data_IF_241498720451
#
_entry.id   IF_241498720451
#
_cell.length_a   1.000
_cell.length_b   1.000
_cell.length_c   1.000
_cell.angle_alpha   90.00
_cell.angle_beta   90.00
_cell.angle_gamma   90.00
#
_symmetry.space_group_name_H-M   'P 1'
#
loop_
_entity.id
_entity.type
_entity.pdbx_description
1 polymer ?
#
# COMPACT_ATOMS: atom_id res chain seq x y z
N UNK A 1 15.13 0.98 -9.59
CA UNK A 1 14.08 0.48 -8.16
C UNK A 1 13.38 0.61 -7.47
N UNK A 2 12.09 0.65 -7.28
CA UNK A 2 11.76 1.76 -5.99
C UNK A 2 11.36 0.71 -5.02
N UNK A 3 11.85 1.18 -3.63
CA UNK A 3 11.28 0.77 -2.39
C UNK A 3 10.02 1.67 -1.85
N UNK A 4 9.46 0.76 -0.85
CA UNK A 4 8.37 1.25 -0.11
C UNK A 4 8.18 0.85 1.38
N UNK A 5 7.99 1.52 2.46
CA UNK A 5 8.03 1.05 3.58
C UNK A 5 7.10 1.96 4.09
N UNK A 6 5.94 1.50 4.80
CA UNK A 6 4.92 2.14 5.71
C UNK A 6 5.45 2.69 7.32
N UNK A 7 4.78 4.00 7.45
CA UNK A 7 5.65 4.66 8.39
C UNK A 7 5.07 4.08 9.68
N UNK A 8 3.59 3.60 9.83
CA UNK A 8 3.03 3.10 10.61
C UNK A 8 2.92 1.72 10.44
N UNK A 9 2.57 0.48 11.44
CA UNK A 9 1.85 -0.96 11.14
C UNK A 9 0.46 -0.98 10.96
N UNK A 10 -0.07 -2.07 10.31
CA UNK A 10 -1.26 -2.11 9.91
C UNK A 10 -2.60 -2.26 10.69
N UNK A 11 -3.16 -1.72 11.48
CA UNK A 11 -4.29 -1.99 12.79
C UNK A 11 -5.18 -3.46 12.25
N UNK A 12 -4.95 -4.64 12.53
CA UNK A 12 -5.93 -5.04 12.25
C UNK A 12 -7.19 -5.58 12.79
N UNK A 13 -7.25 -5.28 13.88
CA UNK A 13 -8.71 -5.08 15.01
C UNK A 13 -9.66 -3.88 14.55
N UNK A 14 -8.99 -2.92 13.74
CA UNK A 14 -9.98 -1.62 13.31
C UNK A 14 -10.26 -2.09 11.57
N UNK A 15 -8.96 -2.64 10.93
CA UNK A 15 -9.78 -3.18 9.30
C UNK A 15 -10.20 -4.28 9.69
N UNK A 16 -10.44 -5.29 10.21
CA UNK A 16 -11.05 -6.49 10.81
C UNK A 16 -11.52 -6.56 11.98
N UNK A 17 -13.16 -5.90 12.83
CA UNK A 17 -13.44 -6.33 14.09
C UNK A 17 -13.39 -7.87 14.37
N UNK A 18 -13.20 -7.97 15.92
CA UNK A 18 -13.07 -9.36 16.24
C UNK A 18 -14.97 -9.93 16.27
N UNK A 19 -15.71 -8.89 16.36
CA UNK A 19 -17.39 -8.62 16.15
C UNK A 19 -17.85 -9.43 14.48
N UNK A 20 -16.78 -8.92 13.46
CA UNK A 20 -17.05 -9.54 11.86
C UNK A 20 -16.55 -10.88 11.84
N UNK A 21 -15.41 -11.11 12.48
CA UNK A 21 -14.27 -12.29 12.62
C UNK A 21 -14.91 -13.34 12.87
N UNK A 22 -15.64 -12.74 14.42
CA UNK A 22 -16.49 -14.00 15.24
C UNK A 22 -17.57 -14.61 14.20
N UNK A 23 -18.13 -13.88 13.63
CA UNK A 23 -19.19 -14.47 12.26
C UNK A 23 -18.74 -15.42 11.53
N UNK A 24 -17.25 -16.00 11.45
CA UNK A 24 -16.80 -16.41 10.43
C UNK A 24 -16.38 -17.75 10.54
N UNK A 25 -15.13 -17.12 12.18
CA UNK A 25 -14.58 -17.87 12.32
C UNK A 25 -14.80 -18.29 13.98
N UNK A 26 -14.47 -19.56 14.57
CA UNK A 26 -14.85 -19.77 16.33
C UNK A 26 -13.25 -20.06 16.65
N UNK A 27 -12.71 -19.04 17.16
CA UNK A 27 -10.96 -19.71 17.59
C UNK A 27 -11.85 -19.91 18.98
N UNK A 28 -10.90 -21.19 19.35
CA UNK A 28 -9.99 -22.00 20.90
C UNK A 28 -9.74 -20.34 21.58
N UNK A 29 -9.60 -20.62 22.55
CA UNK A 29 -9.24 -19.48 23.61
C UNK A 29 -7.54 -19.35 23.21
N UNK A 30 -6.85 -20.74 23.18
CA UNK A 30 -5.70 -20.96 22.72
C UNK A 30 -5.42 -20.62 21.18
N UNK A 31 -5.80 -19.91 20.51
CA UNK A 31 -6.05 -19.86 19.20
C UNK A 31 -5.84 -18.20 18.81
N UNK A 32 -6.10 -17.21 19.76
CA UNK A 32 -6.09 -15.94 19.90
C UNK A 32 -5.05 -15.37 18.84
N UNK A 33 -3.44 -15.94 19.68
CA UNK A 33 -2.20 -15.13 18.78
C UNK A 33 -2.40 -15.63 17.55
N UNK A 34 -3.03 -16.97 16.97
CA UNK A 34 -2.93 -17.31 15.49
C UNK A 34 -3.89 -16.60 14.66
N UNK A 35 -5.12 -16.48 15.54
CA UNK A 35 -6.10 -15.57 14.74
C UNK A 35 -5.45 -14.37 14.23
N UNK A 36 -4.86 -13.53 15.22
CA UNK A 36 -4.06 -12.16 15.20
C UNK A 36 -2.88 -12.42 14.16
N UNK A 37 -2.22 -13.01 13.93
CA UNK A 37 -1.23 -13.25 13.03
C UNK A 37 -1.58 -13.73 11.68
N UNK A 38 -2.61 -14.62 11.52
CA UNK A 38 -3.66 -14.33 10.20
C UNK A 38 -4.23 -13.58 9.71
N UNK A 39 -4.90 -12.71 10.59
CA UNK A 39 -5.71 -11.36 10.59
C UNK A 39 -4.39 -10.57 9.81
N UNK A 40 -3.55 -10.20 10.15
CA UNK A 40 -2.25 -9.37 9.38
C UNK A 40 -1.66 -9.71 8.89
N UNK A 41 -1.86 -11.23 8.16
CA UNK A 41 -1.04 -11.52 7.13
C UNK A 41 -1.94 -11.85 5.62
N UNK A 42 -3.15 -12.07 6.37
CA UNK A 42 -4.43 -11.76 5.03
C UNK A 42 -4.45 -10.03 4.59
N UNK A 43 -4.51 -8.79 5.72
CA UNK A 43 -4.00 -7.82 5.44
C UNK A 43 -3.33 -7.26 4.69
N UNK A 44 -1.79 -7.66 5.13
CA UNK A 44 -0.86 -7.71 3.92
C UNK A 44 -0.60 -7.98 2.95
N UNK A 45 -1.23 -9.29 2.53
CA UNK A 45 -1.41 -9.74 1.43
C UNK A 45 -2.12 -8.97 0.18
N UNK A 46 -3.42 -8.71 1.02
CA UNK A 46 -4.45 -7.70 0.07
C UNK A 46 -3.87 -6.38 -0.22
N UNK A 47 -3.16 -5.47 0.79
CA UNK A 47 -1.84 -4.82 0.27
C UNK A 47 -1.16 -5.39 -0.94
N UNK A 48 -0.68 -6.17 -0.96
CA UNK A 48 0.66 -6.22 -1.91
C UNK A 48 0.14 -6.44 -3.00
N UNK A 49 -0.73 -7.33 -3.24
CA UNK A 49 -1.73 -7.72 -4.46
C UNK A 49 -2.39 -6.76 -5.08
N UNK A 50 -2.91 -5.54 -4.33
CA UNK A 50 -3.72 -4.91 -4.85
C UNK A 50 -2.98 -3.61 -4.95
N UNK A 51 -1.65 -3.05 -4.48
CA UNK A 51 -1.47 -2.17 -4.37
C UNK A 51 -2.44 -0.87 -3.70
N UNK A 52 -2.97 -1.64 -2.92
CA UNK A 52 -4.11 -0.53 -1.86
C UNK A 52 -3.25 -0.13 -0.72
N UNK A 53 -3.79 0.64 -0.19
CA UNK A 53 -3.63 0.76 1.42
C UNK A 53 -4.76 0.68 1.70
N UNK A 54 -5.16 -0.30 2.79
CA UNK A 54 -5.98 -0.74 3.51
C UNK A 54 -6.32 0.51 4.70
N UNK A 55 -5.71 1.34 5.22
CA UNK A 55 -5.73 1.84 6.47
C UNK A 55 -5.05 3.44 5.95
N UNK A 56 -5.82 4.95 6.01
CA UNK A 56 -4.42 5.78 5.59
C UNK A 56 -3.17 5.80 7.08
N UNK A 57 -2.42 6.03 6.23
CA UNK A 57 -0.98 6.07 6.68
C UNK A 57 -0.14 6.55 5.81
N UNK A 58 0.55 6.86 6.62
CA UNK A 58 1.96 7.87 6.10
C UNK A 58 2.86 6.51 4.99
N UNK A 59 3.27 6.67 4.37
CA UNK A 59 4.61 5.99 3.45
C UNK A 59 6.04 6.83 2.89
N UNK A 60 6.34 5.88 2.67
CA UNK A 60 7.98 6.57 2.53
C UNK A 60 8.46 5.82 1.27
N UNK A 61 8.66 6.07 -0.11
CA UNK A 61 9.11 5.33 -1.25
C UNK A 61 10.22 6.01 -1.54
N UNK A 62 11.10 5.16 -1.76
CA UNK A 62 12.09 5.70 -2.61
C UNK A 62 12.78 4.90 -4.31
N UNK A 63 13.21 5.79 -4.98
CA UNK A 63 13.64 6.02 -6.33
C UNK A 63 15.07 6.16 -6.37
N UNK A 64 15.44 5.02 -7.45
CA UNK A 64 16.99 5.28 -7.76
C UNK A 64 17.51 6.73 -8.26
N UNK A 65 16.61 7.63 -8.98
CA UNK A 65 16.43 9.10 -9.69
C UNK A 65 15.04 9.61 -9.80
N UNK A 66 15.14 10.51 -10.69
CA UNK A 66 13.69 10.91 -11.37
C UNK A 66 13.58 10.15 -12.48
N UNK A 67 12.07 10.49 -12.97
CA UNK A 67 11.77 9.67 -13.96
C UNK A 67 10.72 10.79 -14.49
N UNK A 68 10.37 10.58 -15.50
CA UNK A 68 9.58 11.52 -16.64
C UNK A 68 7.65 11.33 -15.73
N UNK A 69 7.78 10.39 -15.17
CA UNK A 69 6.68 9.85 -14.60
C UNK A 69 6.86 9.42 -12.88
N UNK A 70 6.82 9.46 -12.03
CA UNK A 70 6.94 9.05 -10.28
C UNK A 70 5.67 8.21 -10.55
N UNK A 71 5.49 7.27 -10.36
CA UNK A 71 4.76 6.42 -9.89
C UNK A 71 4.35 6.41 -8.66
N UNK A 72 3.40 6.82 -7.32
CA UNK A 72 3.21 6.74 -5.83
C UNK A 72 3.17 4.83 -6.16
N UNK A 73 3.65 3.83 -5.22
CA UNK A 73 3.33 2.38 -5.65
C UNK A 73 2.35 2.03 -4.19
N UNK A 74 1.42 2.94 -3.86
CA UNK A 74 0.63 2.58 -2.88
C UNK A 74 -0.85 4.09 -3.31
N UNK A 75 -2.11 3.53 -3.48
CA UNK A 75 -3.52 3.83 -3.92
C UNK A 75 -4.15 3.49 -2.84
N UNK A 76 -5.46 4.91 -2.36
CA UNK A 76 -5.41 5.77 -2.83
C UNK A 76 -4.53 7.00 -2.18
N UNK A 77 -3.70 7.65 -2.92
CA UNK A 77 -3.06 8.76 -2.37
C UNK A 77 -3.81 9.79 -2.19
N UNK A 78 -3.67 10.00 -0.64
CA UNK A 78 -4.14 11.17 0.06
C UNK A 78 -3.86 12.81 -0.35
N UNK A 79 -2.03 12.89 0.31
CA UNK A 79 -1.53 14.08 -0.02
C UNK A 79 0.07 13.55 -0.41
N UNK A 80 1.13 14.16 -0.61
CA UNK A 80 2.17 14.23 -0.47
C UNK A 80 2.57 15.19 -0.14
N UNK A 81 3.13 14.73 1.13
CA UNK A 81 3.93 15.61 2.46
C UNK A 81 4.90 15.94 1.82
N UNK A 82 6.03 15.56 1.73
CA UNK A 82 7.17 15.58 1.02
C UNK A 82 8.28 15.11 -0.26
N UNK A 83 8.87 15.67 -0.82
CA UNK A 83 9.91 15.54 -1.89
C UNK A 83 11.61 15.69 -0.90
N UNK A 84 12.24 14.45 -0.93
CA UNK A 84 13.90 15.00 -0.90
C UNK A 84 14.62 14.11 -2.10
N UNK A 85 15.41 14.64 -2.42
CA UNK A 85 17.04 14.14 -3.18
C UNK A 85 18.37 14.31 -3.06
N UNK A 86 19.05 13.51 -3.45
CA UNK A 86 20.42 13.82 -3.52
C UNK A 86 20.75 14.08 -4.74
N UNK A 87 21.59 15.63 -4.69
CA UNK A 87 21.80 16.32 -5.73
C UNK A 87 23.00 15.56 -6.57
N UNK A 88 23.79 16.40 -7.20
CA UNK A 88 24.86 15.82 -8.55
C UNK A 88 26.01 15.84 -7.36
N UNK A 89 25.91 16.49 -6.20
CA UNK A 89 27.02 16.63 -5.48
C UNK A 89 26.94 15.84 -4.20
N UNK A 90 26.02 14.96 -4.37
CA UNK A 90 25.37 13.76 -3.10
C UNK A 90 25.26 14.74 -2.12
N UNK A 91 24.37 15.64 -2.39
CA UNK A 91 24.11 16.61 -0.92
C UNK A 91 22.62 16.34 -1.05
N UNK A 92 21.73 15.94 0.60
CA UNK A 92 20.37 16.32 0.60
C UNK A 92 20.09 17.09 0.32
N UNK A 93 18.68 17.22 -0.75
CA UNK A 93 18.13 18.98 -1.39
C UNK A 93 16.69 18.57 -1.19
N UNK A 94 15.90 19.56 -0.57
CA UNK A 94 14.35 19.55 -0.47
C UNK A 94 13.97 19.77 -2.21
N UNK A 95 12.80 19.07 -2.01
CA UNK A 95 12.62 19.10 -3.51
C UNK A 95 11.11 19.84 -3.32
N UNK A 96 10.69 20.10 -2.84
CA UNK A 96 9.14 20.48 -2.29
C UNK A 96 9.03 22.07 -3.35
N UNK A 97 7.87 21.95 -3.60
CA UNK A 97 7.50 22.94 -5.19
C UNK A 97 7.64 22.53 -6.43
N UNK A 98 8.51 22.01 -6.42
CA UNK A 98 9.17 20.94 -7.76
C UNK A 98 8.08 19.58 -8.69
N UNK A 99 6.85 19.48 -7.73
CA UNK A 99 6.39 18.84 -8.34
C UNK A 99 4.68 18.89 -8.35
N UNK A 100 4.22 18.53 -8.77
CA UNK A 100 2.66 18.41 -9.15
C UNK A 100 2.14 16.95 -9.12
N UNK A 101 0.82 16.61 -8.30
CA UNK A 101 0.06 15.59 -8.13
C UNK A 101 -0.58 15.43 -9.18
N UNK A 102 -0.94 14.16 -9.91
CA UNK A 102 -2.29 13.88 -10.85
C UNK A 102 -2.67 12.47 -10.81
N UNK A 103 -3.15 12.22 -9.76
CA UNK A 103 -3.83 10.83 -9.28
C UNK A 103 -2.35 10.11 -8.38
N UNK A 104 -2.32 9.47 -8.74
CA UNK A 104 -0.97 8.80 -8.15
C UNK A 104 0.21 8.60 -8.97
N UNK A 105 0.29 9.74 -9.36
CA UNK A 105 1.38 10.15 -10.21
C UNK A 105 2.07 11.44 -9.87
N UNK A 106 3.43 11.26 -9.86
CA UNK A 106 4.06 12.78 -9.48
C UNK A 106 5.10 12.95 -10.64
N UNK A 107 4.52 14.49 -10.95
CA UNK A 107 5.46 14.88 -12.02
C UNK A 107 6.29 16.14 -11.70
N UNK A 108 7.05 16.38 -12.80
CA UNK A 108 7.46 17.87 -12.46
C UNK A 108 6.33 18.87 -12.57
N UNK A 109 6.71 20.00 -11.36
CA UNK A 109 5.70 21.04 -12.08
C UNK A 109 5.80 21.90 -13.36
N UNK A 110 4.55 22.80 -13.62
CA UNK A 110 4.18 22.76 -14.98
C UNK A 110 5.35 23.90 -15.25
N UNK A 111 5.83 24.04 -16.34
CA UNK A 111 7.04 24.75 -16.76
C UNK A 111 8.58 24.26 -16.31
N UNK A 112 8.36 23.07 -15.29
CA UNK A 112 10.00 22.74 -14.44
C UNK A 112 10.27 21.34 -15.49
N UNK A 113 11.59 21.02 -15.49
CA UNK A 113 12.22 19.49 -15.44
C UNK A 113 12.64 18.87 -14.37
N UNK A 114 12.85 18.08 -14.11
CA UNK A 114 13.23 17.38 -12.64
C UNK A 114 15.03 17.34 -12.06
N UNK A 115 15.66 18.39 -11.36
CA UNK A 115 16.91 18.02 -11.15
C UNK A 115 17.63 17.12 -11.42
N UNK A 116 18.85 17.07 -11.59
CA UNK A 116 19.89 15.59 -11.64
C UNK A 116 20.40 15.54 -10.50
N UNK A 117 19.72 14.21 -10.19
CA UNK A 117 20.50 13.41 -8.66
C UNK A 117 21.89 12.78 -8.91
N UNK A 118 22.48 12.34 -7.66
CA UNK A 118 23.45 11.56 -7.53
C UNK A 118 22.88 10.41 -8.23
N UNK A 119 24.19 9.78 -8.98
CA UNK A 119 24.25 8.10 -9.21
C UNK A 119 24.54 7.55 -8.49
N UNK A 120 23.14 7.09 -7.63
CA UNK A 120 22.93 6.24 -6.31
C UNK A 120 21.87 5.77 -6.09
N UNK A 121 21.92 4.28 -5.63
CA UNK A 121 20.82 4.00 -5.21
C UNK A 121 20.45 4.50 -4.16
N UNK A 122 18.45 5.17 -4.04
CA UNK A 122 17.14 5.44 -2.93
C UNK A 122 18.31 6.92 -3.21
N UNK A 123 18.26 6.98 -4.71
CA UNK A 123 18.79 9.29 -4.99
C UNK A 123 17.55 10.31 -4.45
N UNK A 124 16.37 9.74 -4.83
CA UNK A 124 14.75 10.23 -4.47
C UNK A 124 14.03 9.56 -3.46
N UNK A 125 13.61 11.05 -2.39
CA UNK A 125 12.67 9.94 -1.52
C UNK A 125 11.51 10.77 -1.41
N UNK A 126 10.41 10.11 -1.71
CA UNK A 126 8.98 10.55 -1.65
C UNK A 126 8.26 10.07 0.07
N UNK A 127 7.94 11.59 0.45
CA UNK A 127 6.85 10.81 1.91
C UNK A 127 5.56 11.27 1.41
N UNK A 128 4.15 10.42 1.33
CA UNK A 128 3.01 10.68 1.23
C UNK A 128 2.16 9.93 1.94
N UNK A 129 0.99 10.03 1.85
CA UNK A 129 -0.28 9.70 2.96
C UNK A 129 -1.26 8.80 1.74
N UNK A 130 -1.61 7.68 2.46
CA UNK A 130 -2.35 7.00 1.03
C UNK A 130 -3.28 5.80 2.07
N UNK A 131 -4.42 5.92 1.55
CA UNK A 131 -5.60 4.44 1.94
C UNK A 131 -6.80 5.29 2.45
N UNK A 132 -7.71 4.44 2.91
CA UNK A 132 -9.12 5.20 2.67
C UNK A 132 -9.19 5.13 4.37
N UNK A 133 -10.53 6.29 4.68
CA UNK A 133 -10.81 7.15 5.36
C UNK A 133 -11.47 5.70 6.23
N UNK A 134 -12.09 5.39 5.37
CA UNK A 134 -13.19 4.18 5.98
C UNK A 134 -13.63 2.84 4.64
N UNK A 135 -12.24 1.62 4.87
CA UNK A 135 -12.05 0.81 3.62
C UNK A 135 -13.74 -0.08 3.90
N UNK A 136 -14.46 -0.31 4.86
CA UNK A 136 -15.52 -0.51 4.68
C UNK A 136 -16.66 -0.53 4.14
N UNK A 137 -16.95 1.03 3.95
CA UNK A 137 -17.70 2.11 3.32
C UNK A 137 -16.68 2.43 1.51
N UNK A 138 -15.34 2.99 1.73
CA UNK A 138 -14.94 3.03 0.47
C UNK A 138 -14.80 1.94 -0.57
N UNK A 139 -14.42 0.78 0.19
CA UNK A 139 -13.76 -0.19 -0.72
C UNK A 139 -14.27 -1.85 -0.39
N UNK A 140 -15.40 -2.08 0.14
CA UNK A 140 -15.92 -3.41 0.90
C UNK A 140 -15.01 -4.60 0.55
N UNK A 141 -14.69 -4.67 -0.52
CA UNK A 141 -14.64 -5.54 -1.27
C UNK A 141 -13.06 -5.84 -1.22
N UNK A 142 -12.27 -5.20 -0.40
CA UNK A 142 -11.19 -5.44 0.21
C UNK A 142 -11.03 -5.60 1.27
N UNK A 143 -12.11 -5.58 2.37
CA UNK A 143 -12.18 -5.87 3.55
C UNK A 143 -12.89 -7.02 3.56
N UNK A 144 -13.76 -7.68 2.72
CA UNK A 144 -14.93 -8.70 2.36
C UNK A 144 -13.15 -9.91 2.03
N UNK A 145 -12.53 -9.59 1.18
CA UNK A 145 -11.50 -10.25 0.52
C UNK A 145 -10.21 -11.09 1.50
N UNK A 146 -9.83 -9.63 2.62
CA UNK A 146 -9.42 -9.77 3.46
C UNK A 146 -9.21 -10.84 4.69
N UNK A 147 -10.87 -10.83 4.74
CA UNK A 147 -11.50 -11.43 5.58
C UNK A 147 -11.74 -13.14 5.38
N UNK A 148 -12.12 -13.22 3.97
CA UNK A 148 -12.21 -14.72 3.26
C UNK A 148 -10.91 -14.77 3.37
N UNK A 149 -9.67 -14.57 2.85
CA UNK A 149 -8.46 -14.90 2.53
C UNK A 149 -7.74 -15.72 4.83
N UNK A 150 -8.22 -14.34 5.78
CA UNK A 150 -8.06 -15.18 6.77
C UNK A 150 -8.33 -15.88 7.47
N UNK A 151 -9.83 -16.13 7.09
CA UNK A 151 -10.92 -17.48 7.03
C UNK A 151 -9.79 -19.04 6.39
N UNK A 152 -9.97 -19.07 5.44
CA UNK A 152 -8.87 -19.54 4.57
C UNK A 152 -7.63 -20.33 5.12
N UNK A 153 -6.67 -19.22 5.68
CA UNK A 153 -5.59 -19.23 6.57
C UNK A 153 -6.10 -19.93 7.98
N UNK A 154 -6.72 -19.60 8.37
CA UNK A 154 -7.27 -20.36 9.66
C UNK A 154 -7.80 -21.48 9.29
N UNK A 155 -8.31 -22.02 8.69
CA UNK A 155 -8.76 -23.67 7.89
C UNK A 155 -7.98 -24.14 7.54
N UNK A 156 -6.79 -23.90 7.70
CA UNK A 156 -5.19 -24.16 7.70
C UNK A 156 -4.66 -24.38 5.73
N UNK A 157 -5.53 -22.99 5.25
CA UNK A 157 -4.74 -22.73 3.78
C UNK A 157 -3.84 -22.80 3.75
N UNK A 158 -3.12 -22.06 2.46
CA UNK A 158 -1.95 -21.56 2.55
C UNK A 158 -2.01 -20.04 1.44
N UNK A 159 -1.45 -18.79 1.41
CA UNK A 159 -1.09 -18.10 0.93
C UNK A 159 -0.37 -18.58 -0.51
N UNK A 160 -0.35 -19.94 -1.05
CA UNK A 160 0.02 -20.39 -2.32
C UNK A 160 -1.02 -20.45 -3.32
N UNK A 161 -2.02 -21.41 -2.31
CA UNK A 161 -3.39 -21.73 -2.93
C UNK A 161 -4.62 -20.55 -1.95
N UNK A 162 -4.46 -19.25 -2.73
CA UNK A 162 -5.42 -18.47 -2.68
C UNK A 162 -6.84 -18.77 -2.97
N UNK A 163 -8.05 -18.73 -2.43
CA UNK A 163 -9.48 -19.04 -3.23
C UNK A 163 -9.58 -18.17 -4.31
N UNK A 164 -10.24 -18.73 -5.07
CA UNK A 164 -10.54 -17.75 -6.42
C UNK A 164 -11.33 -16.89 -6.34
N UNK A 165 -12.21 -17.29 -5.28
CA UNK A 165 -13.47 -15.96 -5.14
C UNK A 165 -12.22 -14.75 -4.34
N UNK A 166 -11.43 -14.46 -3.93
CA UNK A 166 -10.65 -13.74 -3.35
C UNK A 166 -9.93 -13.13 -4.46
N UNK A 167 -8.77 -13.69 -5.04
CA UNK A 167 -8.41 -13.05 -6.16
C UNK A 167 -9.40 -12.08 -7.01
N UNK A 168 -10.71 -13.11 -7.25
CA UNK A 168 -11.79 -12.60 -8.64
C UNK A 168 -12.32 -11.21 -7.75
N UNK A 169 -12.32 -11.11 -6.20
CA UNK A 169 -12.82 -9.58 -5.83
C UNK A 169 -12.38 -8.90 -5.99
N UNK A 170 -10.75 -8.75 -5.79
CA UNK A 170 -9.91 -8.00 -6.07
C UNK A 170 -9.47 -7.70 -7.53
N UNK A 171 -9.46 -8.45 -8.34
CA UNK A 171 -8.98 -8.75 -10.20
C UNK A 171 -10.55 -7.45 -10.62
N UNK A 172 -11.34 -8.03 -10.18
CA UNK A 172 -12.57 -7.05 -10.75
C UNK A 172 -11.98 -5.36 -10.58
N UNK A 173 -12.10 -5.48 -9.55
CA UNK A 173 -12.05 -3.65 -9.04
C UNK A 173 -10.71 -3.02 -9.29
N UNK A 174 -9.88 -3.83 -8.70
CA UNK A 174 -8.19 -2.90 -7.80
C UNK A 174 -6.69 -3.18 -8.97
N UNK A 175 -7.24 -4.41 -9.80
CA UNK A 175 -6.23 -4.71 -11.00
C UNK A 175 -6.34 -3.71 -11.83
N UNK A 176 -5.24 -2.85 -12.17
CA UNK A 176 -5.20 -2.06 -13.38
C UNK A 176 -4.86 -2.85 -14.57
N UNK A 177 -5.12 -2.55 -15.23
CA UNK A 177 -5.31 -3.24 -16.47
C UNK A 177 -3.43 -3.16 -17.18
N UNK A 178 -2.64 -3.83 -17.54
CA UNK A 178 -1.72 -3.61 -18.07
C UNK A 178 -1.78 -3.39 -19.61
N UNK A 179 -2.07 -2.78 -19.90
CA UNK A 179 -2.41 -2.34 -21.16
C UNK A 179 -0.46 -2.20 -21.72
N UNK A 180 -0.43 -3.00 -22.36
CA UNK A 180 1.21 -3.27 -22.59
C UNK A 180 1.40 -2.46 -24.22
#
# INVERSE_FOLDING_TARGET
>A
MVTIKPAAPLNGPVLLPDALVDQYVKPGADQLLLLAAFRLTALGWVESHTAQSLMRRRWVATFDGFDDVMRLPRDPVRSVVSLAYFDHADALTSGDGLWRVVGSRLLPAVGATWPVTADRGSAVQVTFEAGYDDVATEAPALQIAALLLMKHLFDGGSIEDVPATVTLLLDAQYRTPVIG
#
